data_IF_445437631355
#
_entry.id   IF_445437631355
#
_cell.length_a   1.000
_cell.length_b   1.000
_cell.length_c   1.000
_cell.angle_alpha   90.00
_cell.angle_beta   90.00
_cell.angle_gamma   90.00
#
_symmetry.space_group_name_H-M   'P 1'
#
loop_
_entity.id
_entity.type
_entity.pdbx_description
1 polymer ?
#
# COMPACT_ATOMS: atom_id res chain seq x y z
N UNK A 1 17.71 -12.02 -69.33
CA UNK A 1 18.14 -13.53 -68.00
C UNK A 1 17.42 -12.60 -66.83
N UNK A 2 16.17 -13.21 -66.39
CA UNK A 2 15.71 -12.28 -65.04
C UNK A 2 16.08 -13.04 -63.79
N UNK A 3 16.02 -12.60 -62.93
CA UNK A 3 16.28 -13.22 -61.38
C UNK A 3 15.38 -11.80 -60.45
N UNK A 4 13.77 -12.30 -60.64
CA UNK A 4 12.98 -11.59 -59.44
C UNK A 4 12.70 -12.68 -58.65
N UNK A 5 13.68 -12.54 -57.95
CA UNK A 5 12.76 -13.58 -56.41
C UNK A 5 11.79 -13.31 -55.73
N UNK A 6 10.55 -13.72 -55.46
CA UNK A 6 9.20 -13.57 -54.64
C UNK A 6 9.73 -14.52 -53.39
N UNK A 7 9.85 -13.26 -52.71
CA UNK A 7 9.46 -13.61 -51.11
C UNK A 7 8.01 -13.27 -50.71
N UNK A 8 7.69 -14.47 -50.48
CA UNK A 8 6.46 -14.68 -49.62
C UNK A 8 6.61 -14.67 -48.37
N UNK A 9 6.12 -13.83 -47.77
CA UNK A 9 5.33 -13.53 -46.25
C UNK A 9 4.40 -14.43 -45.67
N UNK A 10 4.96 -15.29 -44.92
CA UNK A 10 3.90 -16.03 -43.93
C UNK A 10 2.89 -15.35 -43.03
N UNK A 11 1.75 -16.05 -43.43
CA UNK A 11 1.13 -15.43 -42.54
C UNK A 11 0.70 -14.91 -40.90
N UNK A 12 1.66 -15.60 -40.27
CA UNK A 12 2.27 -15.63 -38.69
C UNK A 12 2.96 -13.80 -38.16
N UNK A 13 3.29 -13.70 -39.57
CA UNK A 13 4.44 -12.19 -39.84
C UNK A 13 3.31 -11.31 -40.07
N UNK A 14 2.20 -11.35 -40.81
CA UNK A 14 1.20 -10.14 -40.72
C UNK A 14 0.09 -9.65 -39.85
N UNK A 15 -0.08 -10.95 -38.80
CA UNK A 15 -0.90 -10.50 -37.60
C UNK A 15 -0.20 -9.97 -36.30
N UNK A 16 1.30 -10.55 -36.23
CA UNK A 16 2.31 -9.09 -35.08
C UNK A 16 2.14 -7.92 -35.60
N UNK A 17 2.42 -7.51 -37.08
CA UNK A 17 2.48 -6.45 -37.26
C UNK A 17 0.98 -5.45 -37.21
N UNK A 18 0.09 -6.14 -37.31
CA UNK A 18 -1.81 -5.88 -36.99
C UNK A 18 -1.91 -5.17 -35.54
N UNK A 19 -1.20 -5.98 -34.52
CA UNK A 19 -1.89 -5.61 -33.02
C UNK A 19 -0.46 -4.38 -32.90
N UNK A 20 0.40 -3.80 -33.86
CA UNK A 20 1.35 -3.06 -33.22
C UNK A 20 0.77 -1.99 -34.36
N UNK A 21 0.43 -1.70 -34.82
CA UNK A 21 -0.38 -0.33 -35.85
C UNK A 21 -1.74 -0.20 -34.58
N UNK A 22 -2.45 -1.12 -33.82
CA UNK A 22 -3.75 -0.77 -33.34
C UNK A 22 -3.45 -0.15 -32.14
N UNK A 23 -2.41 -0.16 -31.73
CA UNK A 23 -2.11 0.43 -30.36
C UNK A 23 -1.74 1.94 -30.78
N UNK A 24 -0.83 2.85 -32.02
CA UNK A 24 -0.96 3.86 -31.92
C UNK A 24 -2.16 4.74 -31.62
N UNK A 25 -2.84 4.52 -32.96
CA UNK A 25 -4.55 5.19 -32.63
C UNK A 25 -5.18 5.16 -31.56
N UNK A 26 -4.71 4.11 -30.95
CA UNK A 26 -5.61 4.17 -29.05
C UNK A 26 -4.69 5.33 -28.28
N UNK A 27 -3.19 5.14 -28.29
CA UNK A 27 -2.45 6.09 -27.95
C UNK A 27 -2.76 7.62 -27.81
N UNK A 28 -3.23 7.92 -29.35
CA UNK A 28 -3.37 9.47 -29.76
C UNK A 28 -4.81 9.50 -29.24
N UNK A 29 -5.82 9.09 -29.11
CA UNK A 29 -7.15 9.00 -28.27
C UNK A 29 -7.11 9.41 -27.02
N UNK A 30 -6.16 8.61 -26.15
CA UNK A 30 -6.00 8.75 -24.52
C UNK A 30 -5.14 10.18 -24.31
N UNK A 31 -4.08 10.89 -25.27
CA UNK A 31 -3.58 11.47 -25.41
C UNK A 31 -4.12 12.86 -25.47
N UNK A 32 -5.20 12.91 -26.49
CA UNK A 32 -6.06 13.80 -26.86
C UNK A 32 -6.96 13.98 -25.81
N UNK A 33 -7.41 13.10 -25.37
CA UNK A 33 -8.50 13.42 -24.00
C UNK A 33 -7.95 13.97 -22.96
N UNK A 34 -7.00 13.27 -22.17
CA UNK A 34 -6.14 14.00 -20.93
C UNK A 34 -5.54 15.24 -21.16
N UNK A 35 -5.19 15.78 -22.85
CA UNK A 35 -4.46 17.31 -22.57
C UNK A 35 -5.99 18.37 -22.49
N UNK A 36 -6.97 18.01 -22.71
CA UNK A 36 -8.29 19.08 -22.87
C UNK A 36 -8.81 19.28 -21.52
N UNK A 37 -8.31 18.41 -20.28
CA UNK A 37 -8.55 18.64 -19.34
C UNK A 37 -8.37 19.65 -18.30
N UNK A 38 -6.87 19.65 -18.16
CA UNK A 38 -6.35 20.09 -17.22
C UNK A 38 -5.96 21.84 -17.54
N UNK A 39 -6.79 22.47 -17.31
CA UNK A 39 -5.57 24.06 -16.56
C UNK A 39 -5.08 23.96 -15.07
N UNK A 40 -5.69 23.20 -14.09
CA UNK A 40 -5.26 23.10 -13.30
C UNK A 40 -3.88 22.09 -12.91
N UNK A 41 -2.85 22.81 -11.98
CA UNK A 41 -1.30 21.87 -11.57
C UNK A 41 -1.75 20.44 -10.63
N UNK A 42 -1.70 19.76 -11.52
CA UNK A 42 -1.68 18.21 -10.46
C UNK A 42 -0.49 17.51 -10.29
N UNK A 43 -0.39 16.99 -9.34
CA UNK A 43 -0.14 15.78 -9.32
C UNK A 43 -0.58 14.47 -9.37
N UNK A 44 -0.40 13.89 -10.06
CA UNK A 44 -0.55 11.97 -10.03
C UNK A 44 0.42 11.05 -9.21
N UNK A 45 -0.15 10.81 -8.35
CA UNK A 45 0.26 9.71 -7.36
C UNK A 45 -0.09 8.37 -7.42
N UNK A 46 1.04 7.40 -7.07
CA UNK A 46 0.90 6.14 -7.50
C UNK A 46 1.02 5.17 -6.11
N UNK A 47 0.26 5.19 -4.66
CA UNK A 47 1.12 4.07 -3.92
C UNK A 47 1.51 2.90 -3.92
N UNK A 48 2.48 2.13 -3.70
CA UNK A 48 3.34 1.11 -4.03
C UNK A 48 3.15 0.49 -2.67
N UNK A 49 3.71 -0.99 -2.87
CA UNK A 49 4.06 -2.08 -2.17
C UNK A 49 2.65 -2.69 -1.08
N UNK A 50 2.97 -3.27 -0.36
CA UNK A 50 1.74 -3.81 0.56
C UNK A 50 0.92 -2.76 1.12
N UNK A 51 -0.13 -3.06 1.50
CA UNK A 51 -1.01 -2.43 2.32
C UNK A 51 -0.81 -0.96 3.29
N UNK A 52 -0.07 -1.17 4.13
CA UNK A 52 0.46 -0.29 5.33
C UNK A 52 1.60 0.50 4.44
N UNK A 53 2.31 0.16 3.50
CA UNK A 53 3.29 1.30 2.47
C UNK A 53 2.33 2.10 2.14
N UNK A 54 1.04 1.54 1.58
CA UNK A 54 0.28 2.61 0.73
C UNK A 54 -0.52 3.25 1.61
N UNK A 55 -0.44 3.01 2.72
CA UNK A 55 -1.29 4.35 3.34
C UNK A 55 -0.38 5.58 4.13
N UNK A 56 0.46 5.01 3.89
CA UNK A 56 1.90 6.04 4.68
C UNK A 56 2.21 6.96 3.32
N UNK A 57 1.86 6.12 2.83
CA UNK A 57 2.85 6.79 1.33
C UNK A 57 1.93 8.04 0.97
N UNK A 58 0.39 7.17 0.84
CA UNK A 58 -0.83 8.57 0.48
C UNK A 58 -0.90 9.59 1.38
N UNK A 59 -1.02 9.04 2.99
CA UNK A 59 -0.68 10.21 3.59
C UNK A 59 0.42 11.16 3.48
N UNK A 60 1.55 11.05 3.51
CA UNK A 60 2.53 11.62 3.00
C UNK A 60 2.32 12.36 1.61
N UNK A 61 2.03 11.52 0.48
CA UNK A 61 1.94 13.05 -0.89
C UNK A 61 1.23 13.72 -0.22
N UNK A 62 -0.47 12.96 0.42
CA UNK A 62 -1.36 13.96 0.66
C UNK A 62 -1.17 15.40 1.18
N UNK A 63 -0.60 15.31 2.24
CA UNK A 63 0.29 16.26 3.33
C UNK A 63 0.77 17.32 2.12
N UNK A 64 1.96 16.97 1.44
CA UNK A 64 2.83 17.71 0.52
C UNK A 64 2.08 18.30 -0.40
N UNK A 65 0.46 17.68 -0.92
CA UNK A 65 0.17 18.49 -2.09
C UNK A 65 -1.05 19.59 -1.08
N UNK A 66 -1.42 19.69 -0.02
CA UNK A 66 -2.01 20.40 0.77
C UNK A 66 -0.99 21.77 1.05
N UNK A 67 0.34 21.17 1.22
CA UNK A 67 1.08 22.05 1.95
C UNK A 67 1.27 23.54 0.57
N UNK A 68 1.53 22.43 -0.53
CA UNK A 68 1.95 23.36 -1.13
C UNK A 68 0.52 23.71 -2.61
N UNK A 69 -0.10 23.31 -2.53
CA UNK A 69 -1.68 24.43 -2.86
C UNK A 69 -1.94 23.22 -4.11
N UNK A 70 -1.38 21.81 -4.56
CA UNK A 70 -1.25 21.20 -5.73
C UNK A 70 -2.64 20.60 -5.79
N UNK A 71 -3.31 19.73 -6.78
CA UNK A 71 -4.67 18.75 -6.29
C UNK A 71 -3.73 17.42 -6.60
N UNK A 72 -4.14 16.50 -6.34
CA UNK A 72 -3.44 14.98 -6.37
C UNK A 72 -4.90 14.20 -6.68
N UNK A 73 -4.42 13.37 -7.57
CA UNK A 73 -4.95 12.33 -7.73
C UNK A 73 -4.11 11.23 -7.83
N UNK A 74 -4.53 10.78 -7.01
CA UNK A 74 -4.20 8.93 -6.59
C UNK A 74 -4.50 7.97 -7.43
N UNK A 75 -4.18 6.83 -8.15
CA UNK A 75 -4.14 5.89 -8.90
C UNK A 75 -3.77 4.49 -7.80
N UNK A 76 -5.27 4.20 -7.59
CA UNK A 76 -4.63 2.76 -6.78
C UNK A 76 -4.53 1.35 -7.55
N UNK A 77 -3.96 0.51 -7.45
CA UNK A 77 -3.16 -0.69 -8.59
C UNK A 77 -3.54 -1.69 -7.92
N UNK A 78 -4.43 -2.45 -8.17
CA UNK A 78 -4.04 -4.18 -8.18
C UNK A 78 -2.81 -4.79 -8.15
N UNK A 79 -2.20 -5.27 -7.77
CA UNK A 79 -0.92 -6.01 -8.28
C UNK A 79 -0.78 -7.14 -7.35
N UNK A 80 0.39 -7.50 -7.33
CA UNK A 80 0.80 -8.77 -6.76
C UNK A 80 0.85 -8.48 -5.10
N UNK A 81 1.55 -7.37 -4.57
CA UNK A 81 1.48 -6.80 -3.00
C UNK A 81 0.20 -6.41 -2.75
N UNK A 82 -0.93 -6.22 -3.70
CA UNK A 82 -2.09 -5.96 -2.86
C UNK A 82 -3.11 -6.54 -4.36
N UNK A 83 -3.51 -7.31 -3.62
CA UNK A 83 -4.69 -8.08 -4.89
C UNK A 83 -6.07 -7.44 -4.67
N UNK A 84 -6.37 -5.77 -3.99
CA UNK A 84 -7.59 -5.37 -3.87
C UNK A 84 -7.94 -4.18 -4.34
N UNK A 85 -9.25 -3.50 -4.81
CA UNK A 85 -9.50 -2.55 -5.18
C UNK A 85 -9.87 -1.56 -3.82
N UNK A 86 -9.50 -0.47 -3.68
CA UNK A 86 -9.11 0.61 -2.47
C UNK A 86 -10.91 0.69 -1.73
N UNK A 87 -12.00 0.50 -3.33
CA UNK A 87 -13.03 0.61 -2.68
C UNK A 87 -13.92 -0.51 -1.99
N UNK A 88 -13.44 -1.98 -1.94
CA UNK A 88 -13.43 -3.20 -1.32
C UNK A 88 -12.53 -2.91 0.16
N UNK A 89 -12.10 -2.27 0.83
CA UNK A 89 -11.35 -2.39 1.41
C UNK A 89 -12.04 -1.03 2.42
N UNK A 90 -12.13 0.09 2.03
CA UNK A 90 -12.25 1.52 2.65
C UNK A 90 -13.11 2.36 1.94
N UNK A 91 -14.20 2.87 3.11
CA UNK A 91 -14.86 4.12 2.31
C UNK A 91 -14.35 5.15 1.74
N UNK A 92 -14.96 5.69 0.98
CA UNK A 92 -14.40 6.93 -0.05
C UNK A 92 -14.26 8.09 0.57
N UNK A 93 -12.68 8.47 0.19
CA UNK A 93 -12.32 9.87 0.57
C UNK A 93 -12.63 10.59 0.06
N UNK A 94 -12.90 11.09 1.21
CA UNK A 94 -13.72 13.25 0.96
C UNK A 94 -12.78 14.07 1.76
N UNK A 95 -11.29 14.35 1.06
CA UNK A 95 -10.82 15.15 1.27
C UNK A 95 -10.71 16.19 0.42
N UNK A 96 -10.69 17.41 0.37
CA UNK A 96 -9.84 18.55 -0.24
C UNK A 96 -8.93 18.44 -1.19
N UNK A 97 -8.71 18.48 -2.41
CA UNK A 97 -7.57 18.48 -3.29
C UNK A 97 -6.92 17.01 -3.34
N UNK A 98 -8.06 16.15 -3.03
CA UNK A 98 -7.43 14.59 -3.24
C UNK A 98 -8.87 13.84 -4.16
N UNK A 99 -8.02 13.06 -5.10
CA UNK A 99 -9.18 12.39 -5.87
C UNK A 99 -8.46 11.33 -6.04
N UNK A 100 -8.68 10.08 -5.31
CA UNK A 100 -8.49 8.85 -5.26
C UNK A 100 -9.59 7.81 -6.43
N UNK A 101 -8.67 6.81 -6.91
CA UNK A 101 -9.51 5.90 -7.77
C UNK A 101 -8.99 4.75 -7.93
N UNK A 102 -9.55 3.88 -8.33
CA UNK A 102 -8.95 2.59 -8.08
C UNK A 102 -8.07 2.46 -10.40
N UNK A 103 -7.14 1.93 -10.40
CA UNK A 103 -6.78 2.07 -12.06
C UNK A 103 -7.48 1.06 -12.47
N UNK A 104 -7.49 2.09 -13.72
CA UNK A 104 -8.59 1.50 -15.27
C UNK A 104 -7.64 0.50 -16.12
N UNK A 105 -7.98 0.23 -17.04
CA UNK A 105 -6.75 -0.90 -17.92
C UNK A 105 -6.03 0.15 -18.67
N UNK A 106 -6.59 1.09 -19.04
CA UNK A 106 -5.69 2.19 -19.44
C UNK A 106 -4.33 3.13 -18.66
N UNK A 107 -4.79 2.53 -17.22
CA UNK A 107 -3.65 3.16 -16.39
C UNK A 107 -2.73 2.16 -16.32
N UNK A 108 -2.53 0.86 -16.12
CA UNK A 108 -2.02 -0.03 -16.42
C UNK A 108 -0.93 -0.09 -17.75
N UNK A 109 -1.97 0.43 -18.90
CA UNK A 109 -0.90 0.69 -20.03
C UNK A 109 0.46 2.04 -19.62
N UNK A 110 -0.26 3.28 -19.46
CA UNK A 110 0.19 4.41 -19.27
C UNK A 110 1.25 4.94 -18.27
N UNK A 111 0.60 4.34 -16.88
CA UNK A 111 1.44 4.08 -15.37
C UNK A 111 2.03 3.00 -15.36
N UNK A 112 3.02 3.56 -14.26
CA UNK A 112 3.83 2.28 -13.89
C UNK A 112 3.55 1.36 -12.66
N UNK A 113 3.19 0.33 -13.14
CA UNK A 113 3.03 -0.64 -11.79
C UNK A 113 4.25 -1.01 -11.15
N UNK A 114 4.21 -0.75 -10.04
CA UNK A 114 4.92 -0.77 -8.37
C UNK A 114 5.29 -2.32 -8.70
N UNK A 115 6.73 -1.99 -8.87
CA UNK A 115 8.03 -3.19 -9.11
C UNK A 115 7.96 -4.13 -10.11
N UNK A 116 6.91 -3.73 -11.20
CA UNK A 116 7.11 -4.61 -12.49
C UNK A 116 8.22 -3.73 -13.04
N UNK A 117 8.99 -4.91 -14.07
CA UNK A 117 9.77 -3.91 -15.35
C UNK A 117 8.97 -3.52 -15.91
N UNK A 118 8.97 -2.34 -15.98
CA UNK A 118 8.26 -1.24 -16.83
C UNK A 118 8.35 -1.48 -18.54
N UNK A 119 7.19 -1.36 -19.17
CA UNK A 119 6.67 -1.77 -20.54
C UNK A 119 7.55 -0.11 -20.98
N UNK A 120 8.04 0.17 -22.32
CA UNK A 120 8.53 1.74 -22.48
C UNK A 120 7.23 2.62 -22.81
N UNK A 121 6.68 1.61 -23.02
CA UNK A 121 5.21 3.14 -23.35
C UNK A 121 5.17 3.50 -21.88
N UNK A 122 4.61 3.26 -20.70
CA UNK A 122 4.70 4.44 -19.16
C UNK A 122 5.85 5.43 -19.29
N UNK A 123 6.78 4.68 -19.37
CA UNK A 123 7.67 6.10 -19.30
C UNK A 123 7.81 6.60 -20.69
N UNK A 124 7.57 6.71 -21.21
CA UNK A 124 7.30 7.49 -22.71
C UNK A 124 5.89 8.66 -22.64
N UNK A 125 5.13 7.54 -22.13
CA UNK A 125 3.99 8.30 -21.87
C UNK A 125 4.13 9.30 -20.58
N UNK A 126 4.48 9.50 -19.56
CA UNK A 126 5.00 10.34 -18.34
C UNK A 126 5.59 11.40 -18.53
N UNK A 127 6.89 10.76 -19.75
CA UNK A 127 7.33 12.35 -20.31
C UNK A 127 7.00 13.15 -21.00
N UNK A 128 5.98 12.53 -21.16
CA UNK A 128 4.88 13.70 -22.51
C UNK A 128 3.98 14.18 -21.92
N UNK A 129 3.40 13.55 -20.50
CA UNK A 129 2.85 14.67 -19.90
C UNK A 129 2.36 15.26 -19.04
N UNK A 130 3.61 14.71 -17.84
CA UNK A 130 4.38 15.35 -16.84
C UNK A 130 5.45 16.12 -17.13
N UNK A 131 5.73 17.28 -16.28
CA UNK A 131 7.14 17.93 -16.47
C UNK A 131 8.06 17.08 -15.51
N UNK A 132 8.17 16.75 -14.96
CA UNK A 132 8.57 15.47 -13.90
C UNK A 132 8.82 14.03 -13.46
N UNK A 133 9.13 13.32 -12.91
CA UNK A 133 8.76 11.88 -12.49
C UNK A 133 9.35 11.33 -11.49
N UNK A 134 9.02 11.18 -10.36
CA UNK A 134 9.98 10.61 -9.56
C UNK A 134 9.09 9.34 -9.38
N UNK A 135 9.94 8.15 -9.56
CA UNK A 135 9.74 6.70 -8.98
C UNK A 135 10.53 6.07 -7.71
N UNK A 136 9.58 5.27 -7.44
CA UNK A 136 9.77 4.24 -6.05
C UNK A 136 10.95 4.37 -5.41
N UNK A 137 11.68 3.72 -6.72
CA UNK A 137 13.40 3.16 -6.33
C UNK A 137 14.38 5.07 -5.77
N UNK A 138 13.91 5.59 -6.28
CA UNK A 138 14.68 7.32 -6.30
C UNK A 138 14.04 8.08 -4.89
N UNK A 139 13.16 7.39 -4.11
CA UNK A 139 12.41 8.20 -3.06
C UNK A 139 13.17 8.69 -1.86
N UNK A 140 13.72 6.97 -1.24
CA UNK A 140 14.09 6.98 -0.41
C UNK A 140 15.37 7.48 -0.35
N UNK A 141 17.28 7.34 -1.14
CA UNK A 141 17.84 8.00 -2.01
C UNK A 141 17.64 9.57 -1.48
N UNK A 142 16.44 9.99 -2.25
CA UNK A 142 16.57 11.79 -2.44
C UNK A 142 15.76 12.17 -1.20
N UNK A 143 15.22 11.74 0.22
CA UNK A 143 15.14 12.05 1.13
C UNK A 143 16.05 11.93 2.09
N UNK A 144 17.27 11.10 1.72
CA UNK A 144 18.66 11.31 2.28
C UNK A 144 19.49 12.22 2.12
N UNK A 145 19.17 12.94 1.13
CA UNK A 145 19.26 13.76 0.21
C UNK A 145 19.02 15.16 0.69
N UNK A 146 17.86 15.24 1.52
CA UNK A 146 17.34 16.29 1.77
C UNK A 146 16.63 16.84 0.56
N UNK A 147 16.24 16.52 -0.10
CA UNK A 147 15.58 17.12 -1.61
C UNK A 147 14.49 17.28 -1.45
N UNK A 148 14.10 18.94 -1.85
CA UNK A 148 13.14 19.79 -1.62
C UNK A 148 12.40 19.46 -2.23
N UNK A 149 11.54 18.47 -1.62
CA UNK A 149 9.91 17.95 -2.26
C UNK A 149 9.14 18.98 -2.55
N UNK A 150 8.68 19.94 -2.43
CA UNK A 150 8.12 20.89 -1.96
C UNK A 150 8.48 21.95 -3.26
N UNK A 151 8.97 22.10 -3.33
CA UNK A 151 9.74 23.29 -4.34
C UNK A 151 9.45 22.51 -5.85
N UNK A 152 10.03 21.17 -5.90
CA UNK A 152 9.52 20.29 -6.68
C UNK A 152 8.17 19.86 -7.09
N UNK A 153 6.83 19.52 -5.80
CA UNK A 153 5.96 19.62 -5.89
C UNK A 153 4.55 20.78 -6.94
N UNK A 154 5.73 21.71 -6.28
CA UNK A 154 5.04 23.45 -7.03
C UNK A 154 5.34 23.42 -8.70
N UNK A 155 5.70 22.72 -8.77
CA UNK A 155 5.86 22.65 -10.31
C UNK A 155 4.91 22.34 -11.26
N UNK A 156 4.34 21.78 -10.33
CA UNK A 156 2.77 20.66 -10.95
C UNK A 156 3.12 19.68 -12.20
N UNK A 157 2.22 18.95 -12.53
CA UNK A 157 2.04 18.51 -13.62
C UNK A 157 3.16 17.39 -13.41
N UNK A 158 3.20 16.79 -12.24
CA UNK A 158 4.61 15.45 -11.84
C UNK A 158 3.75 14.23 -11.32
N UNK A 159 4.71 13.37 -11.55
CA UNK A 159 4.02 11.97 -11.44
C UNK A 159 5.30 11.80 -10.28
N UNK A 160 4.53 10.95 -9.45
CA UNK A 160 5.00 10.51 -8.31
C UNK A 160 4.54 9.25 -8.02
N UNK A 161 5.85 7.99 -8.08
CA UNK A 161 5.26 6.67 -6.99
C UNK A 161 6.08 6.63 -6.07
N UNK A 162 5.54 6.09 -4.57
CA UNK A 162 6.11 5.79 -3.69
C UNK A 162 5.75 4.80 -2.86
N UNK A 163 6.28 3.63 -2.26
CA UNK A 163 5.90 2.78 -1.38
C UNK A 163 6.68 3.19 0.58
N UNK A 164 6.74 4.47 0.39
CA UNK A 164 7.96 4.72 1.64
C UNK A 164 6.67 6.49 2.07
N UNK A 165 6.72 6.26 3.14
CA UNK A 165 6.24 8.01 3.97
C UNK A 165 7.71 8.64 3.63
N UNK A 166 8.10 9.67 2.70
CA UNK A 166 9.00 10.47 2.29
C UNK A 166 9.01 11.94 2.85
N UNK A 167 7.63 12.21 3.07
CA UNK A 167 7.44 13.35 3.55
C UNK A 167 6.20 13.49 4.87
N UNK A 168 6.35 14.27 6.58
CA UNK A 168 5.85 14.41 7.24
C UNK A 168 4.67 14.06 7.40
N UNK A 169 3.91 13.53 8.15
CA UNK A 169 2.19 13.50 8.43
C UNK A 169 1.84 13.74 9.68
N UNK A 170 0.40 14.15 9.82
CA UNK A 170 -0.11 13.77 11.54
C UNK A 170 -0.31 12.48 11.41
N UNK A 171 -0.08 11.61 12.40
CA UNK A 171 -0.65 10.41 12.01
C UNK A 171 -2.71 10.60 12.27
N UNK A 172 -3.68 11.48 12.73
CA UNK A 172 -4.49 11.71 13.18
C UNK A 172 -5.24 11.57 11.31
N UNK A 173 -4.10 11.62 9.96
CA UNK A 173 -5.11 12.28 9.02
C UNK A 173 -4.80 10.37 8.38
N UNK A 174 -4.13 9.63 9.19
CA UNK A 174 -4.79 8.00 8.41
C UNK A 174 -5.79 7.51 8.57
N UNK A 175 -6.26 8.15 10.26
CA UNK A 175 -7.94 7.62 10.65
C UNK A 175 -8.81 8.71 9.64
N UNK A 176 -8.04 9.67 9.07
CA UNK A 176 -9.76 10.15 8.44
C UNK A 176 -9.50 9.61 6.80
N UNK A 177 -8.67 8.95 5.58
CA UNK A 177 -8.31 8.66 4.68
C UNK A 177 -8.53 7.79 4.57
N UNK A 178 -8.28 6.82 5.78
CA UNK A 178 -8.49 4.94 5.69
C UNK A 178 -9.60 4.71 6.75
N UNK A 179 -11.14 4.81 6.43
CA UNK A 179 -12.16 4.41 7.16
C UNK A 179 -12.49 2.87 6.65
N UNK A 180 -12.45 2.13 7.62
CA UNK A 180 -12.42 1.13 7.00
C UNK A 180 -14.09 0.33 6.76
N UNK A 181 -14.39 -0.48 5.95
CA UNK A 181 -15.51 -0.47 5.62
C UNK A 181 -16.69 -1.20 7.00
N UNK A 182 -17.98 -1.32 7.29
CA UNK A 182 -18.68 -0.96 8.02
C UNK A 182 -18.62 -2.86 8.34
N UNK A 183 -18.79 -3.85 7.52
CA UNK A 183 -18.38 -5.15 7.85
C UNK A 183 -16.79 -5.04 8.73
N UNK A 184 -16.00 -4.69 8.23
CA UNK A 184 -14.47 -5.03 8.46
C UNK A 184 -14.41 -3.91 9.71
N UNK A 185 -15.23 -2.56 10.40
CA UNK A 185 -15.46 -2.32 11.32
C UNK A 185 -15.82 -3.25 12.42
N UNK A 186 -17.67 -4.19 12.09
CA UNK A 186 -17.89 -4.58 13.55
C UNK A 186 -16.80 -5.86 13.58
N UNK A 187 -16.42 -6.18 12.77
CA UNK A 187 -14.78 -7.43 13.27
C UNK A 187 -14.00 -6.77 14.13
N UNK A 188 -13.40 -5.77 13.84
CA UNK A 188 -12.83 -4.62 14.90
C UNK A 188 -13.30 -4.78 16.20
N UNK A 189 -14.83 -4.07 16.21
CA UNK A 189 -15.05 -3.97 17.22
C UNK A 189 -15.31 -5.29 18.06
N UNK A 190 -15.93 -6.42 17.73
CA UNK A 190 -16.34 -7.47 18.23
C UNK A 190 -14.76 -8.24 18.57
N UNK A 191 -13.53 -7.90 18.77
CA UNK A 191 -12.65 -8.09 18.63
C UNK A 191 -12.20 -6.99 20.58
N UNK A 192 -12.38 -5.99 20.26
CA UNK A 192 -11.80 -5.01 20.83
C UNK A 192 -13.22 -4.72 22.37
N UNK A 193 -14.29 -5.93 21.40
CA UNK A 193 -15.14 -6.34 23.44
C UNK A 193 -14.55 -7.28 23.94
N UNK A 194 -13.60 -8.24 23.71
CA UNK A 194 -12.87 -9.23 24.27
C UNK A 194 -11.72 -8.36 25.00
N UNK A 195 -11.70 -7.37 25.10
CA UNK A 195 -10.43 -6.61 25.39
C UNK A 195 -10.19 -6.49 27.07
N UNK A 196 -9.48 -6.69 28.14
CA UNK A 196 -9.87 -6.19 29.48
C UNK A 196 -9.34 -4.38 29.34
N UNK A 197 -8.91 -4.03 30.92
CA UNK A 197 -8.25 -2.67 31.21
C UNK A 197 -6.68 -2.65 30.88
N UNK A 198 -6.49 -3.84 30.65
CA UNK A 198 -4.77 -4.21 29.91
C UNK A 198 -4.30 -5.08 28.94
N UNK A 199 -4.99 -4.49 27.76
CA UNK A 199 -4.64 -5.31 26.48
C UNK A 199 -3.38 -4.80 26.23
N UNK A 200 -2.26 -5.57 25.48
CA UNK A 200 -1.19 -5.82 24.83
C UNK A 200 -1.35 -6.36 23.43
N UNK A 201 -0.92 -5.13 22.60
CA UNK A 201 -1.02 -5.72 21.36
C UNK A 201 0.64 -6.43 20.72
N UNK A 202 0.27 -7.73 20.09
CA UNK A 202 1.20 -8.14 19.05
C UNK A 202 1.17 -8.73 17.95
N UNK A 203 2.32 -8.31 17.54
CA UNK A 203 2.58 -8.93 15.98
C UNK A 203 4.15 -9.30 15.74
N UNK A 204 3.84 -10.48 15.54
CA UNK A 204 4.56 -11.27 14.93
C UNK A 204 4.59 -11.35 13.46
N UNK A 205 5.53 -11.83 12.64
CA UNK A 205 6.15 -11.51 11.40
C UNK A 205 6.63 -12.74 11.30
N UNK A 206 6.31 -14.26 10.08
CA UNK A 206 7.34 -15.34 10.22
C UNK A 206 7.46 -15.82 8.69
N UNK A 207 6.70 -15.36 7.57
CA UNK A 207 6.37 -15.50 6.11
C UNK A 207 7.95 -15.06 5.29
N UNK A 208 7.82 -14.01 5.19
CA UNK A 208 8.21 -13.60 4.19
C UNK A 208 9.54 -12.17 4.33
N UNK A 209 9.87 -11.98 5.79
CA UNK A 209 10.73 -11.25 6.32
C UNK A 209 11.92 -11.65 6.80
N UNK A 210 12.96 -12.09 6.02
CA UNK A 210 13.76 -12.78 6.71
C UNK A 210 14.71 -11.80 7.59
N UNK A 211 14.58 -10.57 8.16
CA UNK A 211 15.40 -9.43 8.95
C UNK A 211 14.44 -9.38 10.09
N UNK A 212 13.39 -9.30 10.18
CA UNK A 212 12.30 -9.16 11.04
C UNK A 212 12.25 -10.67 12.02
N UNK A 213 12.70 -11.91 11.32
CA UNK A 213 12.58 -13.26 11.65
C UNK A 213 13.58 -13.31 12.53
N UNK A 214 14.79 -13.20 12.05
CA UNK A 214 16.08 -12.84 12.57
C UNK A 214 16.51 -11.77 14.39
N UNK A 215 15.92 -10.92 14.18
CA UNK A 215 15.86 -9.54 14.60
C UNK A 215 14.68 -9.96 15.86
N UNK A 216 13.54 -10.37 15.76
CA UNK A 216 12.87 -10.68 16.19
C UNK A 216 12.46 -12.04 16.71
N UNK A 217 13.17 -13.01 17.49
CA UNK A 217 12.56 -14.31 17.87
C UNK A 217 11.55 -14.54 18.36
N UNK A 218 11.14 -15.25 18.71
CA UNK A 218 9.94 -15.55 18.95
C UNK A 218 9.85 -15.51 20.67
N UNK A 219 10.55 -15.94 21.08
CA UNK A 219 11.36 -15.95 22.94
C UNK A 219 11.22 -14.62 23.25
N UNK A 220 11.61 -13.12 22.47
CA UNK A 220 11.67 -12.16 22.64
C UNK A 220 10.24 -11.51 22.91
N UNK A 221 9.41 -12.39 22.30
CA UNK A 221 7.97 -12.22 22.15
C UNK A 221 7.37 -12.63 23.59
N UNK A 222 7.78 -13.68 24.02
CA UNK A 222 7.12 -14.12 25.02
C UNK A 222 7.62 -13.70 26.17
N UNK A 223 8.79 -13.27 25.96
CA UNK A 223 9.57 -12.76 27.30
C UNK A 223 8.60 -11.25 27.78
N UNK A 224 8.20 -10.83 26.41
CA UNK A 224 7.66 -9.06 26.79
C UNK A 224 5.97 -10.05 27.51
N UNK A 225 5.49 -10.60 26.60
CA UNK A 225 4.46 -11.00 27.46
C UNK A 225 4.56 -11.09 28.75
N UNK A 226 5.44 -12.20 29.01
CA UNK A 226 5.37 -13.01 30.56
C UNK A 226 5.27 -12.14 31.33
N UNK A 227 6.68 -10.63 30.75
CA UNK A 227 6.37 -9.48 31.79
C UNK A 227 5.28 -9.22 32.28
N UNK A 228 4.69 -8.70 30.90
CA UNK A 228 2.88 -8.16 31.05
C UNK A 228 2.14 -8.78 32.11
N UNK A 229 2.58 -9.87 31.69
CA UNK A 229 0.95 -10.92 32.70
C UNK A 229 1.66 -10.91 34.13
N UNK A 230 2.88 -11.21 34.33
CA UNK A 230 3.62 -10.88 35.77
C UNK A 230 2.74 -9.63 36.57
N UNK A 231 3.14 -8.62 35.57
CA UNK A 231 3.07 -7.31 36.08
C UNK A 231 1.17 -6.84 36.57
N UNK A 232 0.40 -7.78 35.59
CA UNK A 232 -1.04 -7.24 35.53
C UNK A 232 -1.65 -8.77 35.64
N UNK A 233 -2.44 -9.14 36.17
CA UNK A 233 -3.33 -10.60 36.32
C UNK A 233 -4.22 -10.45 35.06
N UNK A 234 -4.62 -9.33 34.61
CA UNK A 234 -5.80 -9.06 33.77
C UNK A 234 -5.22 -8.87 32.05
N UNK A 235 -4.10 -9.69 32.30
CA UNK A 235 -3.38 -9.10 31.11
C UNK A 235 -4.58 -9.57 29.88
N UNK A 236 -4.60 -8.89 28.58
CA UNK A 236 -5.01 -9.67 27.87
C UNK A 236 -4.41 -9.73 26.33
N UNK A 237 -3.84 -10.31 25.57
CA UNK A 237 -3.11 -10.41 24.48
C UNK A 237 -3.96 -10.24 23.06
N UNK A 238 -3.94 -9.62 22.63
CA UNK A 238 -4.36 -9.77 21.09
C UNK A 238 -3.18 -9.82 19.99
N UNK A 239 -3.45 -11.05 19.21
CA UNK A 239 -1.94 -11.43 18.56
C UNK A 239 -2.48 -11.38 16.57
N UNK A 240 -2.01 -10.73 16.18
CA UNK A 240 -1.40 -10.75 14.73
C UNK A 240 -0.28 -11.52 14.19
N UNK A 241 -0.52 -12.67 13.35
CA UNK A 241 0.62 -12.91 13.01
C UNK A 241 0.17 -14.07 11.60
N UNK A 242 1.12 -13.85 10.66
CA UNK A 242 0.71 -14.63 9.29
C UNK A 242 1.24 -16.18 9.69
N UNK A 243 1.70 -16.41 10.82
CA UNK A 243 1.86 -17.84 11.00
C UNK A 243 1.23 -18.56 11.77
N UNK A 244 0.46 -20.07 11.22
CA UNK A 244 -0.45 -21.04 12.13
C UNK A 244 0.28 -21.62 12.98
N UNK A 245 1.56 -21.96 13.13
CA UNK A 245 1.79 -22.17 14.17
C UNK A 245 2.45 -21.97 15.31
N UNK A 246 2.79 -20.11 15.11
CA UNK A 246 2.99 -19.32 16.19
C UNK A 246 1.43 -19.13 16.81
N UNK A 247 -0.10 -18.86 16.26
CA UNK A 247 -0.89 -18.91 16.82
C UNK A 247 -1.48 -20.48 17.82
N UNK A 248 -0.96 -21.45 17.18
CA UNK A 248 -1.30 -22.74 18.29
C UNK A 248 0.06 -22.48 19.40
N UNK A 249 1.26 -22.01 18.97
CA UNK A 249 2.40 -22.23 19.81
C UNK A 249 1.70 -21.28 21.18
N UNK A 250 1.31 -20.14 20.95
CA UNK A 250 0.41 -19.22 21.80
C UNK A 250 -0.49 -19.41 22.88
N UNK A 251 -1.41 -20.12 21.78
CA UNK A 251 -3.04 -20.29 22.54
C UNK A 251 -2.11 -21.22 23.73
N UNK A 252 -1.19 -22.12 22.80
CA UNK A 252 -0.75 -23.71 23.83
C UNK A 252 -0.53 -22.50 25.04
N UNK A 253 0.16 -21.82 25.24
CA UNK A 253 1.10 -20.95 26.46
C UNK A 253 -0.18 -20.21 27.35
N UNK A 254 -0.78 -18.99 26.85
CA UNK A 254 -1.26 -18.27 27.16
C UNK A 254 -3.19 -18.24 27.37
N UNK A 255 -3.78 -19.44 26.39
CA UNK A 255 -4.50 -20.50 26.96
C UNK A 255 -5.60 -18.70 26.71
N UNK A 256 -6.87 -18.91 27.64
CA UNK A 256 -7.91 -17.81 27.06
C UNK A 256 -7.76 -16.20 27.57
N UNK A 257 -6.53 -16.19 27.79
CA UNK A 257 -5.75 -14.62 27.84
C UNK A 257 -5.39 -13.79 25.82
N UNK A 258 -5.79 -14.94 24.96
CA UNK A 258 -5.21 -14.69 23.91
C UNK A 258 -6.27 -14.81 23.39
N UNK A 259 -6.20 -13.21 22.34
CA UNK A 259 -7.13 -13.63 21.04
C UNK A 259 -6.72 -13.22 19.63
N UNK A 260 -6.86 -13.69 19.06
CA UNK A 260 -6.60 -13.81 17.14
C UNK A 260 -7.27 -14.38 16.31
N UNK A 261 -7.30 -13.84 15.53
CA UNK A 261 -8.08 -14.04 14.53
C UNK A 261 -7.78 -15.45 13.83
N UNK A 262 -9.59 -16.15 13.31
CA UNK A 262 -9.03 -17.29 13.46
C UNK A 262 -8.89 -17.83 11.70
N UNK A 263 -9.00 -16.39 10.65
CA UNK A 263 -8.68 -16.94 9.33
C UNK A 263 -7.57 -16.91 9.01
N UNK A 264 -6.46 -17.84 8.07
CA UNK A 264 -5.24 -17.39 7.70
C UNK A 264 -5.24 -15.98 7.05
N UNK A 265 -3.99 -15.09 7.12
CA UNK A 265 -3.59 -14.31 6.43
C UNK A 265 -3.36 -14.41 5.29
N UNK A 266 -4.12 -13.99 4.23
CA UNK A 266 -3.63 -13.75 2.57
C UNK A 266 -3.92 -12.73 1.81
N UNK A 267 -2.62 -12.33 1.03
CA UNK A 267 -2.79 -10.96 0.24
C UNK A 267 -3.11 -11.13 -0.77
N UNK A 268 -3.62 -12.24 -1.39
CA UNK A 268 -4.10 -12.66 -2.60
C UNK A 268 -5.57 -12.29 -3.12
N UNK A 269 -6.43 -12.35 -1.68
CA UNK A 269 -8.00 -12.30 -1.60
C UNK A 269 -8.17 -10.96 -0.75
N UNK A 270 -9.28 -10.76 -1.61
CA UNK A 270 -9.85 -9.46 -0.67
C UNK A 270 -10.61 -9.57 0.49
N UNK A 271 -11.07 -11.20 1.04
CA UNK A 271 -11.15 -11.53 2.38
C UNK A 271 -9.98 -11.12 3.56
N UNK A 272 -8.66 -12.29 3.00
CA UNK A 272 -7.61 -12.01 3.86
C UNK A 272 -6.84 -10.35 4.06
N UNK A 273 -7.10 -10.08 2.76
CA UNK A 273 -6.51 -8.52 3.22
C UNK A 273 -7.47 -7.61 3.99
N UNK A 274 -8.73 -7.91 4.25
CA UNK A 274 -9.73 -7.33 5.01
C UNK A 274 -9.35 -7.96 6.23
N UNK A 275 -8.97 -9.14 6.60
CA UNK A 275 -8.48 -9.57 7.87
C UNK A 275 -7.10 -8.90 8.62
N UNK A 276 -6.52 -8.84 7.19
CA UNK A 276 -5.09 -7.65 8.18
C UNK A 276 -5.62 -6.41 8.35
N UNK A 277 -6.36 -6.08 7.49
CA UNK A 277 -6.69 -4.54 8.25
C UNK A 277 -7.52 -4.67 9.43
N UNK A 278 -8.40 -5.45 9.72
CA UNK A 278 -8.97 -6.14 11.06
C UNK A 278 -7.57 -6.58 12.14
N UNK A 279 -6.60 -6.93 11.61
CA UNK A 279 -5.83 -7.42 12.89
C UNK A 279 -5.17 -5.58 12.93
N UNK A 280 -4.73 -4.91 11.76
CA UNK A 280 -3.59 -4.02 11.55
C UNK A 280 -4.74 -2.88 13.00
N UNK A 281 -6.13 -2.66 12.88
CA UNK A 281 -7.12 -1.73 13.59
C UNK A 281 -6.93 -2.32 14.72
N UNK A 282 -7.64 -3.44 14.76
CA UNK A 282 -7.42 -4.23 16.11
C UNK A 282 -6.41 -3.54 17.16
N UNK A 283 -4.83 -3.73 16.55
CA UNK A 283 -4.04 -3.80 17.27
C UNK A 283 -3.78 -2.29 17.90
N UNK A 284 -4.20 -1.40 16.88
CA UNK A 284 -4.11 -0.10 17.12
C UNK A 284 -5.05 0.66 18.69
N UNK A 285 -6.00 -0.52 19.05
CA UNK A 285 -6.55 -0.12 20.14
C UNK A 285 -6.14 -0.75 21.55
N UNK A 286 -4.98 -1.33 21.22
CA UNK A 286 -4.23 -2.12 22.38
C UNK A 286 -3.52 -0.89 23.08
N UNK A 287 -3.45 -1.09 24.36
CA UNK A 287 -2.78 -0.17 25.01
C UNK A 287 -1.17 0.28 24.77
N UNK A 288 -0.37 -1.04 24.33
CA UNK A 288 0.77 -0.85 23.72
C UNK A 288 1.24 -1.89 22.63
N UNK A 289 1.99 -2.17 21.72
CA UNK A 289 2.27 -3.10 20.49
C UNK A 289 3.74 -3.54 20.61
N UNK A 290 3.79 -4.68 20.56
CA UNK A 290 5.20 -5.26 20.43
C UNK A 290 5.22 -5.74 18.99
N UNK A 291 5.97 -5.12 18.57
CA UNK A 291 5.87 -5.51 16.41
C UNK A 291 7.23 -6.22 16.31
N UNK A 292 7.09 -6.92 15.26
CA UNK A 292 8.52 -7.69 14.31
C UNK A 292 9.29 -6.35 13.85
N UNK A 293 10.94 -6.49 14.01
CA UNK A 293 11.38 -5.45 13.29
C UNK A 293 10.94 -5.23 12.33
N UNK A 294 11.26 -4.05 11.88
CA UNK A 294 10.83 -3.68 10.64
C UNK A 294 9.84 -3.67 9.71
N UNK A 295 8.94 -3.98 10.70
CA UNK A 295 7.57 -4.35 9.83
C UNK A 295 6.10 -2.78 9.95
N UNK A 296 6.32 -2.22 8.80
CA UNK A 296 5.40 -1.53 8.51
C UNK A 296 4.02 -1.38 8.80
N UNK A 297 3.56 -3.10 8.91
CA UNK A 297 2.54 -2.97 9.66
C UNK A 297 2.03 -2.67 10.69
N UNK A 298 3.00 -3.30 11.72
CA UNK A 298 2.78 -2.91 13.13
C UNK A 298 3.60 -1.11 13.60
N UNK A 299 4.23 -1.00 12.64
CA UNK A 299 4.65 0.44 12.77
C UNK A 299 3.21 1.36 12.50
N UNK A 300 2.49 1.30 11.39
CA UNK A 300 0.85 1.96 10.87
C UNK A 300 -0.15 1.67 12.02
N UNK A 301 0.13 0.15 12.51
CA UNK A 301 -0.82 0.62 13.76
C UNK A 301 -0.65 1.15 15.22
N UNK A 302 0.62 1.33 15.29
CA UNK A 302 1.08 2.18 16.29
C UNK A 302 0.62 3.88 15.95
N UNK A 303 1.29 4.03 14.65
CA UNK A 303 0.43 5.31 14.02
C UNK A 303 -1.13 5.69 14.07
N UNK A 304 -1.78 4.10 14.05
CA UNK A 304 -3.07 4.52 13.85
C UNK A 304 -3.92 4.83 15.43
N UNK A 305 -3.51 4.24 15.97
CA UNK A 305 -3.65 4.38 17.64
C UNK A 305 -3.19 5.08 18.60
N UNK A 306 -2.07 5.91 18.09
CA UNK A 306 -0.97 6.73 18.84
C UNK A 306 -0.39 6.13 20.16
N UNK A 307 0.03 4.70 20.09
CA UNK A 307 0.55 4.08 21.02
C UNK A 307 2.17 3.64 20.92
#
# INVERSE_FOLDING_TARGET
>A
MSLLGKYSWSAPAREKYRSEYAILPLLCVIFANRKKVCKMKKMLFVPAGGLANRMRALAASYTLNRKVGVEMESVWFRDWALNAPFHALFEPIHQEGLILRDASWCDYLTLDRPRRKNLFVPRLYQRMMFRDALYEARITPLRMQHFDFEAWARQGDVYLASYTDFYPYDYALLRRLFVPLPDVQREIDAYEDRFSSHTIGVHIRRTDHMASILQSPTELFVEAIDREVEQNADTRIFLATDSEAIKAEMRSRYGNRLITASEEADRNSIAGIKGGIVDMYTLARTEKIYGSFQSSFSELASQLGGV
#
